data_IF_171905775790
#
_entry.id   IF_171905775790
#
_cell.length_a   1.000
_cell.length_b   1.000
_cell.length_c   1.000
_cell.angle_alpha   90.00
_cell.angle_beta   90.00
_cell.angle_gamma   90.00
#
_symmetry.space_group_name_H-M   'P 1'
#
loop_
_entity.id
_entity.type
_entity.pdbx_description
1 polymer ?
#
# COMPACT_ATOMS: atom_id res chain seq x y z
N UNK A 1 6.91 0.18 -5.30
CA UNK A 1 6.80 -0.87 -6.03
C UNK A 1 5.61 -2.18 -5.25
N UNK A 2 5.04 -3.65 -5.96
CA UNK A 2 4.51 -4.29 -5.94
C UNK A 2 4.52 -5.45 -5.11
N UNK A 3 4.44 -5.80 -3.91
CA UNK A 3 4.49 -7.25 -2.93
C UNK A 3 2.96 -8.18 -3.34
N UNK A 4 3.18 -8.85 -3.52
CA UNK A 4 2.29 -10.07 -3.79
C UNK A 4 2.57 -11.45 -3.04
N UNK A 5 1.44 -11.62 -2.10
CA UNK A 5 1.11 -12.76 -1.48
C UNK A 5 -0.07 -13.48 -1.38
N UNK A 6 0.06 -14.86 -2.22
CA UNK A 6 -1.17 -15.62 -2.76
C UNK A 6 -2.25 -14.25 -3.56
N UNK A 7 -3.46 -14.19 -3.01
CA UNK A 7 -4.33 -13.34 -3.50
C UNK A 7 -4.24 -11.74 -2.97
N UNK A 8 -3.25 -12.04 -1.75
CA UNK A 8 -2.97 -10.07 -1.17
C UNK A 8 -1.96 -9.86 -1.68
N UNK A 9 -1.94 -8.43 -2.05
CA UNK A 9 -1.17 -7.40 -2.44
C UNK A 9 -0.84 -6.14 -1.90
N UNK A 10 0.08 -5.44 -2.03
CA UNK A 10 0.55 -4.12 -1.14
C UNK A 10 1.24 -3.10 -2.22
N UNK A 11 0.68 -2.30 -2.38
CA UNK A 11 1.27 -1.40 -3.69
C UNK A 11 2.06 -0.23 -2.55
N UNK A 12 3.24 -0.10 -2.61
CA UNK A 12 3.83 1.05 -2.43
C UNK A 12 3.86 2.29 -3.67
N UNK A 13 3.12 3.15 -3.09
CA UNK A 13 3.31 4.33 -4.28
C UNK A 13 4.01 5.48 -3.32
N UNK A 14 4.36 6.02 -3.81
CA UNK A 14 5.11 8.13 -3.38
C UNK A 14 4.45 8.68 -3.04
N UNK A 15 3.31 8.44 -3.78
CA UNK A 15 1.78 9.83 -3.53
C UNK A 15 0.31 9.45 -3.73
N UNK A 16 -0.16 9.66 -2.88
CA UNK A 16 -1.50 9.50 -2.63
C UNK A 16 -1.88 9.09 -4.06
N UNK A 17 -1.95 10.01 -5.14
CA UNK A 17 -2.23 10.31 -6.59
C UNK A 17 -1.97 8.78 -7.42
N UNK A 18 -1.02 8.28 -7.27
CA UNK A 18 -0.17 7.52 -7.58
C UNK A 18 -0.68 5.91 -7.11
N UNK A 19 -1.13 5.66 -5.47
CA UNK A 19 -1.85 4.79 -5.22
C UNK A 19 -3.50 4.35 -5.63
N UNK A 20 -4.24 6.01 -5.44
CA UNK A 20 -5.27 5.59 -6.40
C UNK A 20 -5.42 5.10 -7.76
N UNK A 21 -4.32 5.50 -8.40
CA UNK A 21 -3.96 5.36 -9.79
C UNK A 21 -3.81 3.71 -10.09
N UNK A 22 -3.08 3.30 -9.08
CA UNK A 22 -2.96 2.23 -8.86
C UNK A 22 -3.62 0.57 -8.53
N UNK A 23 -4.93 1.43 -7.54
CA UNK A 23 -6.41 0.84 -7.14
C UNK A 23 -7.08 0.87 -8.73
N UNK A 24 -7.02 1.65 -9.72
CA UNK A 24 -7.83 1.93 -10.55
C UNK A 24 -7.41 0.88 -11.36
N UNK A 25 -6.41 0.98 -11.65
CA UNK A 25 -5.71 -0.54 -12.34
C UNK A 25 -5.57 -2.28 -12.00
N UNK A 26 -5.81 -1.82 -10.87
CA UNK A 26 -5.66 -3.16 -9.82
C UNK A 26 -7.27 -3.56 -10.13
N UNK A 27 -8.33 -2.90 -10.04
CA UNK A 27 -9.46 -2.88 -10.06
C UNK A 27 -10.36 -3.37 -11.87
N UNK A 28 -9.25 -2.61 -13.02
CA UNK A 28 -9.03 -2.79 -13.91
C UNK A 28 -9.07 -4.04 -14.55
N UNK A 29 -7.71 -4.80 -13.66
CA UNK A 29 -6.85 -5.74 -14.71
C UNK A 29 -8.07 -7.17 -13.16
N UNK A 30 -8.66 -7.17 -12.36
CA UNK A 30 -9.55 -7.98 -11.47
C UNK A 30 -10.57 -8.13 -12.47
N UNK A 31 -11.29 -6.86 -13.21
CA UNK A 31 -12.78 -6.75 -13.36
C UNK A 31 -13.07 -8.67 -14.71
N UNK A 32 -11.90 -8.68 -15.37
CA UNK A 32 -12.44 -9.78 -16.52
C UNK A 32 -11.74 -11.17 -15.78
N UNK A 33 -11.73 -11.34 -14.43
CA UNK A 33 -11.57 -12.34 -13.86
C UNK A 33 -12.85 -12.83 -12.73
N UNK A 34 -13.51 -11.45 -12.92
CA UNK A 34 -15.10 -11.84 -11.78
C UNK A 34 -14.59 -11.05 -10.73
N UNK A 35 -13.10 -10.92 -10.22
CA UNK A 35 -12.75 -10.50 -9.02
C UNK A 35 -13.12 -9.09 -8.48
N UNK A 36 -13.60 -8.45 -7.47
CA UNK A 36 -13.82 -7.63 -7.03
C UNK A 36 -13.15 -6.62 -5.81
N UNK A 37 -12.02 -5.93 -5.83
CA UNK A 37 -11.34 -5.15 -4.46
C UNK A 37 -12.77 -5.24 -3.44
N UNK A 38 -12.23 -5.45 -1.95
CA UNK A 38 -13.17 -5.40 -0.93
C UNK A 38 -12.65 -4.11 -0.30
N UNK A 39 -14.00 -3.52 -0.15
CA UNK A 39 -13.92 -1.78 0.25
C UNK A 39 -13.17 -1.45 1.65
N UNK A 40 -13.43 -2.99 2.39
CA UNK A 40 -12.68 -2.68 3.69
C UNK A 40 -11.63 -3.13 4.02
N UNK A 41 -11.21 -4.27 3.04
CA UNK A 41 -9.88 -4.64 3.16
C UNK A 41 -8.75 -3.93 2.28
N UNK A 42 -9.78 -3.00 1.00
CA UNK A 42 -8.44 -1.79 0.38
C UNK A 42 -8.53 -0.73 0.96
N UNK A 43 -6.90 -0.27 1.24
CA UNK A 43 -7.18 0.88 2.12
C UNK A 43 -6.04 1.44 1.51
N UNK A 44 -5.97 2.62 0.78
CA UNK A 44 -4.96 3.57 0.75
C UNK A 44 -4.82 4.41 2.67
N UNK A 45 -3.62 3.91 3.14
CA UNK A 45 -2.54 3.92 4.23
C UNK A 45 -1.93 5.21 3.69
N UNK A 46 -1.87 6.10 4.94
CA UNK A 46 -0.69 6.82 4.99
C UNK A 46 0.71 6.55 6.20
N UNK A 47 1.57 5.83 5.40
CA UNK A 47 2.92 5.42 6.75
C UNK A 47 3.76 6.74 6.94
N UNK A 48 3.91 7.53 6.66
CA UNK A 48 4.74 8.31 7.00
C UNK A 48 4.80 9.14 8.05
N UNK A 49 6.16 9.01 8.64
CA UNK A 49 6.78 9.14 9.82
C UNK A 49 5.72 8.10 10.60
N UNK A 50 5.27 6.82 10.66
CA UNK A 50 4.50 5.81 11.29
C UNK A 50 3.47 6.00 12.08
N UNK A 51 2.70 7.22 10.82
CA UNK A 51 1.50 7.63 11.31
C UNK A 51 0.47 7.01 11.26
N UNK A 52 0.58 5.67 10.16
CA UNK A 52 -0.50 4.52 10.45
C UNK A 52 -0.15 3.64 9.99
N UNK A 53 -0.19 2.42 10.53
CA UNK A 53 -0.14 0.96 9.92
C UNK A 53 -1.12 0.47 9.10
N UNK A 54 -0.79 -0.72 8.69
CA UNK A 54 -1.57 -1.45 7.99
C UNK A 54 -1.46 -2.93 8.54
N UNK A 55 -2.67 -3.99 8.40
CA UNK A 55 -2.62 -5.17 8.48
C UNK A 55 -2.39 -6.14 7.58
N UNK A 56 -1.57 -7.12 7.42
CA UNK A 56 -0.96 -7.92 6.38
C UNK A 56 -0.63 -9.11 6.58
N UNK A 57 -1.24 -10.11 6.18
CA UNK A 57 -1.21 -11.40 6.44
C UNK A 57 -1.22 -12.10 8.22
N UNK A 58 -2.21 -10.73 8.95
CA UNK A 58 -2.45 -11.09 10.22
C UNK A 58 -1.12 -10.51 11.43
N UNK A 59 -0.10 -9.84 10.53
CA UNK A 59 0.55 -8.85 11.12
C UNK A 59 0.15 -7.45 10.88
N UNK A 60 0.49 -6.57 12.36
CA UNK A 60 0.37 -4.92 11.44
C UNK A 60 1.42 -4.88 11.75
N UNK A 61 1.42 -3.94 10.25
CA UNK A 61 2.76 -3.65 9.56
C UNK A 61 2.64 -1.93 10.21
N UNK A 62 3.80 -1.13 10.70
CA UNK A 62 4.17 0.23 11.17
C UNK A 62 5.51 0.21 10.38
N UNK A 63 5.63 1.14 9.54
CA UNK A 63 6.81 2.20 9.23
C UNK A 63 7.66 2.58 10.12
N UNK A 64 8.98 1.55 10.73
CA UNK A 64 9.65 2.39 12.11
C UNK A 64 11.35 3.14 11.28
N UNK A 65 11.65 3.67 11.98
CA UNK A 65 12.82 4.49 11.73
C UNK A 65 13.83 3.36 11.53
N UNK A 66 14.66 2.81 10.73
CA UNK A 66 15.65 2.97 10.11
C UNK A 66 16.72 3.12 10.02
N UNK A 67 17.85 3.27 11.36
CA UNK A 67 19.23 4.04 11.51
C UNK A 67 19.51 4.16 10.18
N UNK A 68 19.88 3.27 9.23
CA UNK A 68 20.86 2.74 8.19
C UNK A 68 20.07 3.70 7.10
N UNK A 69 18.54 4.40 7.08
CA UNK A 69 18.02 4.95 6.24
C UNK A 69 17.38 6.21 6.46
N UNK A 70 17.58 7.37 6.31
CA UNK A 70 17.15 8.23 6.91
C UNK A 70 15.76 8.81 6.21
N UNK A 71 14.68 9.57 6.47
CA UNK A 71 13.57 9.88 6.24
C UNK A 71 13.92 11.09 4.84
N UNK A 72 14.68 11.83 5.39
CA UNK A 72 15.22 12.97 4.58
C UNK A 72 14.89 12.58 3.05
N UNK A 73 15.61 11.42 2.58
CA UNK A 73 15.73 11.19 1.38
C UNK A 73 14.54 10.25 0.39
N UNK A 74 13.50 9.79 1.56
CA UNK A 74 12.01 9.20 0.79
C UNK A 74 11.20 10.16 0.70
N UNK A 75 10.22 10.24 -0.57
CA UNK A 75 9.10 11.15 -0.97
C UNK A 75 8.19 10.73 0.26
N UNK A 76 7.27 11.84 0.40
CA UNK A 76 6.88 11.15 1.82
C UNK A 76 5.19 11.18 1.81
N UNK A 77 4.76 10.49 0.89
CA UNK A 77 3.47 9.64 0.88
C UNK A 77 3.34 8.19 0.78
N UNK A 78 2.82 7.56 1.59
CA UNK A 78 3.54 6.14 1.12
C UNK A 78 2.01 5.74 1.20
N UNK A 79 1.03 5.28 0.38
CA UNK A 79 -0.52 4.47 0.12
C UNK A 79 0.29 2.94 0.40
N UNK A 80 -0.62 1.96 0.78
CA UNK A 80 -0.79 0.72 1.02
C UNK A 80 -2.06 0.45 -0.21
#
# INVERSE_FOLDING_TARGET
>A
EVIRYADDWVVLCPTTDRAEIARSVAEEALAPLGLRLHPDKTRIVNLTRGKEGFDFLGFHNHMCESGKFPWSLLPLEMAV
#
